data_IF_197567909322
#
_entry.id   IF_197567909322
#
_cell.length_a   1.000
_cell.length_b   1.000
_cell.length_c   1.000
_cell.angle_alpha   90.00
_cell.angle_beta   90.00
_cell.angle_gamma   90.00
#
_symmetry.space_group_name_H-M   'P 1'
#
loop_
_entity.id
_entity.type
_entity.pdbx_description
1 polymer ?
#
# COMPACT_ATOMS: atom_id res chain seq x y z
N UNK A 1 3.33 -48.86 60.98
CA UNK A 1 3.36 -47.68 59.63
C UNK A 1 3.84 -47.61 58.54
N UNK A 2 2.25 -47.68 57.68
CA UNK A 2 2.36 -47.08 56.26
C UNK A 2 1.81 -46.37 55.48
N UNK A 3 2.62 -45.80 55.32
CA UNK A 3 2.84 -44.12 54.22
C UNK A 3 1.87 -44.75 53.23
N UNK A 4 0.75 -44.06 53.20
CA UNK A 4 0.31 -44.25 51.45
C UNK A 4 0.62 -43.39 50.63
N UNK A 5 0.90 -43.08 49.46
CA UNK A 5 1.43 -42.42 48.46
C UNK A 5 -0.17 -41.85 47.55
N UNK A 6 -0.34 -41.30 47.88
CA UNK A 6 -1.41 -40.69 46.83
C UNK A 6 -1.14 -39.98 45.21
N UNK A 7 -1.36 -41.00 44.07
CA UNK A 7 -0.65 -40.28 42.98
C UNK A 7 -2.07 -39.50 42.74
N UNK A 8 -1.74 -38.18 42.07
CA UNK A 8 -2.41 -37.50 41.35
C UNK A 8 -2.47 -37.89 40.09
N UNK A 9 -3.63 -38.38 39.01
CA UNK A 9 -3.30 -37.78 38.35
C UNK A 9 -3.55 -36.71 37.46
N UNK A 10 -2.85 -35.82 36.73
CA UNK A 10 -3.35 -34.32 35.62
C UNK A 10 -4.11 -35.12 35.01
N UNK A 11 -5.08 -34.65 34.60
CA UNK A 11 -5.42 -34.89 33.13
C UNK A 11 -5.12 -33.55 32.57
N UNK A 12 -4.51 -33.48 30.87
CA UNK A 12 -3.97 -32.96 30.55
C UNK A 12 -5.06 -32.90 28.94
N UNK A 13 -6.12 -32.13 29.61
CA UNK A 13 -6.78 -31.35 28.07
C UNK A 13 -6.49 -30.65 27.51
N UNK A 14 -6.05 -31.44 26.07
CA UNK A 14 -5.07 -31.17 24.91
C UNK A 14 -6.75 -30.81 24.65
N UNK A 15 -7.19 -29.46 24.78
CA UNK A 15 -8.05 -28.79 23.21
C UNK A 15 -7.37 -28.59 22.80
N UNK A 16 -7.62 -28.80 21.50
CA UNK A 16 -7.58 -28.43 20.23
C UNK A 16 -8.61 -27.07 19.82
N UNK A 17 -8.18 -26.50 20.41
CA UNK A 17 -9.47 -25.38 20.40
C UNK A 17 -8.84 -24.69 19.25
N UNK A 18 -9.94 -24.77 17.99
CA UNK A 18 -10.26 -24.04 17.08
C UNK A 18 -10.88 -22.56 17.87
N UNK A 19 -9.93 -21.87 18.25
CA UNK A 19 -9.92 -20.73 18.59
C UNK A 19 -11.10 -19.88 17.98
N UNK A 20 -12.24 -19.67 18.92
CA UNK A 20 -13.33 -18.87 18.31
C UNK A 20 -13.10 -17.36 18.56
N UNK A 21 -13.01 -16.88 16.83
CA UNK A 21 -12.59 -15.49 16.87
C UNK A 21 -13.60 -14.59 18.20
N UNK A 22 -12.85 -13.55 18.57
CA UNK A 22 -13.50 -12.77 19.39
C UNK A 22 -14.52 -11.98 18.65
N UNK A 23 -16.22 -12.33 19.49
CA UNK A 23 -16.93 -11.71 18.41
C UNK A 23 -16.78 -10.18 18.38
N UNK A 24 -16.07 -9.78 19.15
CA UNK A 24 -16.49 -7.70 19.46
C UNK A 24 -14.31 -7.62 18.86
N UNK A 25 -14.43 -8.56 17.88
CA UNK A 25 -13.11 -8.13 16.50
C UNK A 25 -13.35 -7.18 15.58
N UNK A 26 -12.69 -7.12 14.77
CA UNK A 26 -12.40 -7.01 13.49
C UNK A 26 -10.91 -7.16 12.79
N UNK A 27 -10.81 -8.16 11.75
CA UNK A 27 -9.43 -8.29 11.07
C UNK A 27 -9.33 -7.34 9.89
N UNK A 28 -8.25 -6.62 9.67
CA UNK A 28 -7.77 -5.87 8.49
C UNK A 28 -6.69 -6.31 8.12
N UNK A 29 -6.83 -6.45 7.14
CA UNK A 29 -5.50 -7.08 5.76
C UNK A 29 -5.33 -5.55 4.90
N UNK A 30 -3.93 -4.98 5.27
CA UNK A 30 -3.87 -3.42 4.58
C UNK A 30 -2.68 -3.76 3.79
N UNK A 31 -2.34 -2.88 2.65
CA UNK A 31 -1.08 -2.51 2.31
C UNK A 31 -0.20 -1.24 2.94
N UNK A 32 0.73 -1.38 3.02
CA UNK A 32 1.95 -0.59 3.85
C UNK A 32 1.61 0.99 3.16
N UNK A 33 1.62 2.10 4.50
CA UNK A 33 1.93 3.16 3.91
C UNK A 33 0.95 4.00 4.89
N UNK A 34 -0.12 3.80 5.21
CA UNK A 34 -1.22 4.46 6.56
C UNK A 34 -0.93 4.15 7.69
N UNK A 35 0.36 3.27 8.29
CA UNK A 35 0.04 2.78 9.36
C UNK A 35 -0.10 3.67 10.81
N UNK A 36 0.74 4.68 10.62
CA UNK A 36 0.08 5.66 12.00
C UNK A 36 -0.79 6.50 11.87
N UNK A 37 -1.51 6.50 10.89
CA UNK A 37 -3.17 7.17 10.67
C UNK A 37 -4.19 5.69 11.21
N UNK A 38 -3.98 4.43 10.78
CA UNK A 38 -4.33 3.67 11.00
C UNK A 38 -4.24 3.37 12.39
N UNK A 39 -2.99 3.02 13.33
CA UNK A 39 -3.33 2.66 14.42
C UNK A 39 -4.15 4.05 14.94
N UNK A 40 -4.17 5.24 14.87
CA UNK A 40 -5.04 6.17 15.54
C UNK A 40 -6.32 6.30 15.28
N UNK A 41 -6.91 6.03 14.32
CA UNK A 41 -8.40 5.67 13.83
C UNK A 41 -8.83 4.27 14.56
N UNK A 42 -7.76 3.72 14.23
CA UNK A 42 -8.32 2.03 14.90
C UNK A 42 -8.67 2.12 16.50
N UNK A 43 -7.73 2.98 16.90
CA UNK A 43 -8.18 3.15 18.59
C UNK A 43 -8.75 4.17 18.60
N UNK A 44 -9.45 4.86 18.10
CA UNK A 44 -10.36 6.03 18.01
C UNK A 44 -11.68 5.08 18.05
N UNK A 45 -11.75 4.27 16.92
CA UNK A 45 -12.78 3.11 17.07
C UNK A 45 -13.16 2.11 17.91
N UNK A 46 -12.12 1.73 18.20
CA UNK A 46 -12.19 0.65 19.46
C UNK A 46 -13.00 1.31 20.77
N UNK A 47 -12.25 3.02 21.25
CA UNK A 47 -13.03 3.70 22.07
C UNK A 47 -13.90 3.95 22.14
N UNK A 48 -14.32 4.05 20.78
CA UNK A 48 -15.67 4.85 20.65
C UNK A 48 -17.09 3.20 20.29
N UNK A 49 -16.67 2.05 20.05
CA UNK A 49 -17.53 0.71 19.55
C UNK A 49 -17.30 -0.21 20.55
N UNK A 50 -16.18 -0.48 21.19
CA UNK A 50 -15.85 -1.63 22.14
C UNK A 50 -15.42 -2.71 21.17
N UNK A 51 -15.16 -2.50 19.91
CA UNK A 51 -14.33 -3.24 18.85
C UNK A 51 -13.37 -3.42 18.64
N UNK A 52 -12.24 -4.41 18.86
CA UNK A 52 -10.86 -4.34 18.67
C UNK A 52 -10.42 -4.92 17.26
N UNK A 53 -9.27 -3.57 16.91
CA UNK A 53 -9.04 -4.01 15.47
C UNK A 53 -7.63 -4.60 15.31
N UNK A 54 -7.98 -6.03 14.54
CA UNK A 54 -6.56 -7.30 14.23
C UNK A 54 -6.31 -6.06 13.17
N UNK A 55 -4.85 -5.61 13.50
CA UNK A 55 -4.38 -5.07 12.07
C UNK A 55 -3.16 -5.91 11.20
N UNK A 56 -3.03 -6.27 9.88
CA UNK A 56 -2.46 -7.04 9.42
C UNK A 56 -1.64 -6.48 8.53
N UNK A 57 -0.47 -5.90 8.27
CA UNK A 57 0.16 -4.72 7.58
C UNK A 57 0.92 -5.90 6.49
N UNK A 58 1.26 -5.26 4.83
CA UNK A 58 2.52 -6.00 3.50
C UNK A 58 2.00 -4.99 2.98
N UNK A 59 3.17 -5.80 1.77
CA UNK A 59 2.82 -5.03 0.36
C UNK A 59 1.27 -5.72 -0.20
N UNK A 60 0.71 -4.80 -1.13
CA UNK A 60 -0.21 -4.57 -1.48
C UNK A 60 -0.58 -6.29 -2.35
N UNK A 61 0.15 -6.91 -2.91
CA UNK A 61 0.35 -8.20 -3.79
C UNK A 61 0.27 -9.25 -2.25
N UNK A 62 0.81 -9.07 -1.45
CA UNK A 62 1.16 -10.17 -0.03
C UNK A 62 -0.17 -9.93 0.74
N UNK A 63 -0.62 -9.15 0.86
CA UNK A 63 -1.97 -9.07 2.04
C UNK A 63 -3.07 -9.46 0.93
N UNK A 64 -3.05 -9.63 -0.66
CA UNK A 64 -3.99 -10.17 -1.24
C UNK A 64 -3.62 -11.87 -1.11
N UNK A 65 -2.44 -12.50 -1.56
CA UNK A 65 -2.37 -13.34 -1.82
C UNK A 65 -2.68 -14.31 -0.78
N UNK A 66 -2.23 -13.68 0.63
CA UNK A 66 -2.95 -14.61 1.93
C UNK A 66 -4.25 -14.44 2.14
N UNK A 67 -5.30 -13.89 1.51
CA UNK A 67 -6.68 -13.72 1.68
C UNK A 67 -6.97 -14.43 0.79
N UNK A 68 -6.46 -14.90 -0.67
CA UNK A 68 -6.74 -16.37 -1.11
C UNK A 68 -5.95 -17.36 -0.87
N UNK A 69 -4.92 -17.29 -0.04
CA UNK A 69 -4.53 -18.53 0.76
C UNK A 69 -5.66 -19.12 1.96
N UNK A 70 -6.22 -18.27 2.50
CA UNK A 70 -6.80 -18.74 3.86
C UNK A 70 -8.42 -18.69 3.15
N UNK A 71 -8.73 -18.54 1.76
CA UNK A 71 -10.07 -18.58 1.13
C UNK A 71 -10.96 -19.79 2.00
N UNK A 72 -10.67 -20.87 2.33
CA UNK A 72 -11.29 -22.12 2.88
C UNK A 72 -11.11 -21.75 4.41
N UNK A 73 -10.38 -21.08 4.97
CA UNK A 73 -10.96 -20.40 6.56
C UNK A 73 -10.38 -19.01 6.58
N UNK A 74 -11.38 -18.78 6.05
CA UNK A 74 -11.83 -16.73 5.85
C UNK A 74 -11.24 -16.18 7.75
N UNK A 75 -10.05 -15.07 7.36
CA UNK A 75 -9.72 -14.43 8.68
C UNK A 75 -9.90 -12.68 8.20
N UNK A 76 -10.03 -12.58 7.18
CA UNK A 76 -9.88 -11.22 7.00
C UNK A 76 -11.83 -10.71 7.01
N UNK A 77 -12.02 -9.72 7.45
CA UNK A 77 -13.08 -9.03 7.42
C UNK A 77 -12.55 -7.81 6.59
N UNK A 78 -12.09 -6.99 6.61
CA UNK A 78 -11.45 -5.75 5.32
C UNK A 78 -10.33 -5.97 4.61
N UNK A 79 -10.40 -5.65 3.59
CA UNK A 79 -9.20 -5.70 2.55
C UNK A 79 -9.24 -3.93 2.01
N UNK A 80 -7.87 -3.66 2.47
CA UNK A 80 -7.38 -1.66 1.97
C UNK A 80 -5.98 -2.51 1.08
N UNK A 81 -6.09 -2.12 -0.38
CA UNK A 81 -5.01 -2.41 -0.92
C UNK A 81 -4.92 -1.18 -2.11
N UNK A 82 -3.63 -1.50 -2.88
CA UNK A 82 -3.56 -0.37 -3.93
C UNK A 82 -4.26 -1.14 -5.25
N UNK A 83 -4.08 -0.43 -6.21
CA UNK A 83 -4.75 -1.14 -7.70
C UNK A 83 -3.84 -1.38 -8.23
N UNK A 84 -3.41 -2.62 -9.23
CA UNK A 84 -4.83 -3.45 -9.56
C UNK A 84 -5.20 -4.53 -8.48
N UNK A 85 -4.54 -4.80 -7.51
CA UNK A 85 -4.67 -5.89 -6.37
C UNK A 85 -6.75 -5.29 -5.83
N UNK A 86 -6.78 -4.27 -5.75
CA UNK A 86 -8.56 -4.64 -5.36
C UNK A 86 -9.36 -5.10 -6.48
N UNK A 87 -8.75 -4.55 -7.58
CA UNK A 87 -9.85 -5.06 -8.77
C UNK A 87 -9.55 -6.77 -8.40
N UNK A 88 -8.26 -7.19 -8.50
CA UNK A 88 -8.08 -8.65 -8.41
C UNK A 88 -8.36 -9.36 -7.48
N UNK A 89 -8.71 -9.17 -6.45
CA UNK A 89 -9.32 -9.28 -5.29
C UNK A 89 -11.06 -9.07 -5.86
N UNK A 90 -11.56 -8.05 -6.09
CA UNK A 90 -13.12 -8.23 -6.71
C UNK A 90 -13.36 -9.12 -7.54
N UNK A 91 -12.80 -9.44 -8.84
CA UNK A 91 -12.60 -10.47 -9.75
C UNK A 91 -12.66 -11.88 -9.36
N UNK A 92 -11.58 -12.25 -8.40
CA UNK A 92 -12.22 -13.23 -7.50
C UNK A 92 -12.73 -13.93 -6.54
N UNK A 93 -13.61 -12.83 -6.34
CA UNK A 93 -15.27 -12.68 -5.55
C UNK A 93 -14.85 -13.02 -3.99
N UNK A 94 -14.02 -12.37 -3.66
CA UNK A 94 -13.00 -11.93 -2.32
C UNK A 94 -13.84 -10.88 -1.72
N UNK A 95 -14.68 -10.12 -2.32
CA UNK A 95 -15.24 -8.68 -1.98
C UNK A 95 -16.74 -8.78 -1.73
N UNK A 96 -17.23 -8.05 -1.11
CA UNK A 96 -18.59 -8.18 -0.77
C UNK A 96 -19.37 -6.42 -1.29
N UNK A 97 -20.37 -6.62 -1.58
CA UNK A 97 -20.97 -5.20 -2.02
C UNK A 97 -20.90 -4.19 -0.30
N UNK A 98 -19.73 -3.20 -1.06
CA UNK A 98 -19.12 -2.11 0.58
C UNK A 98 -19.90 -0.73 -0.28
N UNK A 99 -20.39 -0.13 1.30
CA UNK A 99 -20.38 1.20 1.58
C UNK A 99 -20.03 2.51 1.13
N UNK A 100 -20.24 3.15 0.20
CA UNK A 100 -19.49 3.80 -0.62
C UNK A 100 -19.50 5.52 0.88
N UNK A 101 -19.28 6.42 0.72
CA UNK A 101 -19.36 7.86 1.22
C UNK A 101 -21.02 8.14 1.06
N UNK A 102 -21.49 8.42 0.02
CA UNK A 102 -23.11 8.54 -0.26
C UNK A 102 -23.87 7.67 0.16
N UNK A 103 -23.58 6.46 0.84
CA UNK A 103 -24.55 5.19 1.67
C UNK A 103 -24.50 4.42 0.31
N UNK A 104 -24.39 4.53 -1.08
CA UNK A 104 -24.84 3.51 -1.79
C UNK A 104 -23.72 1.86 -1.96
N UNK A 105 -24.25 0.88 -2.38
CA UNK A 105 -23.49 -0.34 -2.47
C UNK A 105 -23.20 -1.01 -3.53
N UNK A 106 -23.29 -0.26 -5.01
CA UNK A 106 -22.79 -0.69 -5.85
C UNK A 106 -22.08 -1.01 -6.42
N UNK A 107 -20.71 -0.81 -5.51
CA UNK A 107 -19.75 -1.40 -5.91
C UNK A 107 -19.04 -2.14 -4.47
N UNK A 108 -17.51 -3.24 -5.40
CA UNK A 108 -17.36 -3.94 -3.82
C UNK A 108 -16.52 -3.52 -3.09
N UNK A 109 -15.80 -2.33 -3.52
CA UNK A 109 -15.08 -1.54 -2.61
C UNK A 109 -15.02 0.35 -3.35
N UNK A 110 -14.69 0.48 -2.11
CA UNK A 110 -14.24 2.25 -2.18
C UNK A 110 -13.32 3.04 -2.13
N UNK A 111 -12.78 4.19 -2.70
CA UNK A 111 -11.84 4.91 -2.63
C UNK A 111 -11.69 5.60 -1.35
N UNK A 112 -10.65 4.78 -0.18
CA UNK A 112 -10.27 5.54 1.10
C UNK A 112 -9.24 6.40 0.93
N UNK A 113 -8.24 6.80 0.60
CA UNK A 113 -7.35 7.77 0.75
C UNK A 113 -6.86 7.90 -0.79
N UNK A 114 -6.83 9.11 -1.34
CA UNK A 114 -6.18 9.63 -2.90
C UNK A 114 -4.27 9.27 -2.52
N UNK A 115 -3.44 9.30 -3.24
CA UNK A 115 -2.05 8.99 -3.18
C UNK A 115 -1.66 8.92 -4.75
N UNK A 116 -0.13 9.50 -4.80
CA UNK A 116 0.50 9.37 -6.09
C UNK A 116 1.84 9.06 -5.64
N UNK A 117 2.31 7.68 -7.06
CA UNK A 117 3.37 7.26 -6.74
C UNK A 117 4.13 8.30 -6.77
N UNK A 118 5.44 8.49 -6.10
CA UNK A 118 6.90 9.11 -6.65
C UNK A 118 8.22 8.18 -6.29
N UNK A 119 9.25 9.31 -6.90
CA UNK A 119 10.61 8.80 -6.27
C UNK A 119 11.32 9.58 -5.53
N UNK A 120 12.01 8.79 -4.29
CA UNK A 120 13.04 9.37 -3.81
C UNK A 120 14.53 9.43 -3.83
N UNK A 121 15.49 10.72 -3.33
CA UNK A 121 16.36 10.48 -3.34
C UNK A 121 17.04 10.91 -2.01
N UNK A 122 18.24 10.30 -1.63
CA UNK A 122 19.11 10.67 -0.37
C UNK A 122 19.00 12.25 -0.69
N UNK A 123 19.57 13.24 0.37
CA UNK A 123 20.15 14.68 0.49
C UNK A 123 21.24 14.93 -0.18
N UNK A 124 22.07 13.89 0.09
CA UNK A 124 23.49 13.98 -0.64
C UNK A 124 24.04 13.46 -1.89
N UNK A 125 22.93 13.13 -2.78
CA UNK A 125 22.93 12.61 -3.92
C UNK A 125 23.21 13.73 -4.68
N UNK A 126 24.20 14.21 -5.22
CA UNK A 126 24.95 14.75 -6.30
C UNK A 126 25.69 14.64 -7.51
N UNK A 127 25.48 14.69 -8.45
CA UNK A 127 24.73 16.03 -8.78
C UNK A 127 22.75 15.20 -8.79
N UNK A 128 21.89 15.82 -8.59
CA UNK A 128 20.40 14.90 -8.58
C UNK A 128 20.00 14.41 -9.94
N UNK A 129 19.60 13.30 -9.55
CA UNK A 129 19.07 12.78 -11.10
C UNK A 129 17.55 13.63 -11.49
N UNK A 130 17.58 14.11 -12.80
CA UNK A 130 16.18 14.52 -12.95
C UNK A 130 15.02 13.71 -13.78
N UNK A 131 16.26 12.87 -14.70
CA UNK A 131 15.04 12.28 -15.91
C UNK A 131 15.32 10.80 -15.10
N UNK A 132 14.61 10.05 -15.47
CA UNK A 132 14.42 8.42 -15.70
C UNK A 132 16.06 8.23 -16.47
N UNK A 133 16.23 8.91 -17.40
CA UNK A 133 18.12 8.16 -18.18
C UNK A 133 18.60 8.53 -16.70
N UNK A 134 18.74 9.08 -16.27
CA UNK A 134 19.95 9.69 -15.09
C UNK A 134 19.47 8.93 -14.32
N UNK A 135 18.39 8.03 -13.80
CA UNK A 135 18.64 6.69 -12.82
C UNK A 135 19.66 5.38 -13.44
N UNK A 136 20.25 5.12 -14.79
CA UNK A 136 20.99 4.51 -14.95
C UNK A 136 22.37 4.82 -15.58
N UNK A 137 22.43 5.71 -14.62
CA UNK A 137 24.03 6.15 -14.48
C UNK A 137 24.83 5.13 -13.25
N UNK A 138 25.69 4.79 -13.71
CA UNK A 138 26.56 3.52 -13.05
C UNK A 138 26.79 4.20 -11.59
N UNK A 139 27.00 5.65 -11.56
CA UNK A 139 27.02 5.73 -9.96
C UNK A 139 26.02 5.19 -9.22
N UNK A 140 24.92 4.86 -9.24
CA UNK A 140 23.67 4.20 -8.50
C UNK A 140 23.64 2.72 -8.30
N UNK A 141 25.73 2.65 -9.43
CA UNK A 141 25.23 0.65 -9.18
C UNK A 141 25.09 0.33 -7.57
N UNK A 142 23.81 -0.62 -7.28
CA UNK A 142 23.70 -1.03 -6.11
C UNK A 142 23.61 0.11 -5.32
N UNK A 143 23.15 1.36 -5.37
CA UNK A 143 22.85 2.25 -4.68
C UNK A 143 21.09 2.50 -5.04
N UNK A 144 20.64 1.77 -6.00
CA UNK A 144 19.26 2.15 -6.09
C UNK A 144 18.19 0.75 -5.97
N UNK A 145 17.34 0.98 -5.44
CA UNK A 145 15.57 0.05 -5.04
C UNK A 145 14.90 0.68 -5.57
N UNK A 146 13.90 -0.45 -6.20
CA UNK A 146 12.37 -0.21 -6.31
C UNK A 146 11.64 -1.46 -5.99
N UNK A 147 10.28 -1.63 -5.29
CA UNK A 147 9.34 -2.65 -4.72
C UNK A 147 9.26 -3.11 -5.91
N UNK A 148 9.21 -4.85 -5.34
CA UNK A 148 8.62 -5.59 -6.76
C UNK A 148 7.26 -5.64 -7.42
N UNK A 149 7.41 -4.74 -8.40
CA UNK A 149 5.90 -5.08 -9.44
C UNK A 149 5.07 -6.34 -9.51
N UNK A 150 4.00 -6.88 -9.22
CA UNK A 150 3.17 -7.63 -8.95
C UNK A 150 3.02 -8.30 -7.13
N UNK A 151 4.07 -7.51 -6.16
CA UNK A 151 3.78 -8.26 -5.35
C UNK A 151 3.76 -6.34 -4.08
N UNK A 152 4.16 -5.35 -4.52
CA UNK A 152 3.72 -3.98 -4.38
C UNK A 152 2.88 -3.27 -5.17
N UNK A 153 2.19 -2.40 -4.57
CA UNK A 153 1.26 -1.37 -5.34
C UNK A 153 1.87 -0.50 -6.22
N UNK A 154 3.14 0.13 -5.73
CA UNK A 154 4.02 1.29 -5.96
C UNK A 154 5.10 0.92 -6.83
N UNK A 155 5.87 -0.56 -6.82
CA UNK A 155 6.62 -1.31 -7.76
C UNK A 155 5.72 -1.41 -9.33
N UNK A 156 4.63 -1.91 -9.06
CA UNK A 156 3.33 -2.49 -9.91
C UNK A 156 3.12 -0.60 -11.04
N UNK A 157 2.94 0.41 -9.75
CA UNK A 157 2.90 1.58 -10.35
C UNK A 157 3.79 2.08 -11.39
N UNK A 158 4.75 1.84 -11.13
CA UNK A 158 6.53 2.22 -11.54
C UNK A 158 6.10 1.30 -13.00
N UNK A 159 5.97 0.67 -12.75
CA UNK A 159 6.00 -0.33 -14.51
C UNK A 159 5.14 -0.01 -15.20
N UNK A 160 3.77 0.54 -14.95
CA UNK A 160 2.76 1.27 -15.47
C UNK A 160 3.23 1.65 -15.85
N UNK A 161 3.70 3.16 -15.46
CA UNK A 161 4.47 4.57 -15.52
C UNK A 161 5.23 4.81 -16.57
N UNK A 162 5.98 3.57 -16.93
CA UNK A 162 7.30 3.63 -17.31
C UNK A 162 6.91 2.73 -18.84
N UNK A 163 6.01 2.40 -19.02
CA UNK A 163 5.22 1.97 -20.25
C UNK A 163 4.63 3.08 -20.69
N UNK A 164 3.79 3.63 -19.69
CA UNK A 164 3.10 5.10 -20.30
C UNK A 164 3.61 6.23 -20.89
N UNK A 165 4.92 6.49 -20.34
CA UNK A 165 5.80 7.89 -20.48
C UNK A 165 6.63 7.29 -21.38
N UNK A 166 7.02 6.42 -22.11
CA UNK A 166 8.34 5.41 -22.89
C UNK A 166 7.25 4.91 -24.05
N UNK A 167 6.26 4.00 -23.94
CA UNK A 167 5.89 2.90 -24.38
C UNK A 167 6.03 1.47 -23.62
N UNK A 168 5.49 0.75 -24.14
CA UNK A 168 5.48 -0.94 -23.28
C UNK A 168 6.43 -1.42 -23.68
N UNK A 169 7.14 -1.58 -25.00
CA UNK A 169 8.51 -2.29 -24.83
C UNK A 169 9.68 -1.52 -23.98
N UNK A 170 9.65 -0.06 -24.69
CA UNK A 170 10.73 1.09 -24.10
C UNK A 170 11.03 0.88 -22.82
N UNK A 171 9.17 0.43 -21.84
CA UNK A 171 9.41 0.92 -20.47
C UNK A 171 9.91 -0.84 -20.01
N UNK A 172 9.88 -1.66 -20.79
CA UNK A 172 10.62 -3.11 -20.38
C UNK A 172 11.90 -2.87 -20.58
N UNK A 173 12.58 -2.47 -21.79
CA UNK A 173 13.70 -2.69 -22.12
C UNK A 173 14.54 -1.64 -20.95
N UNK A 174 13.72 -0.38 -20.30
CA UNK A 174 14.68 0.15 -19.54
C UNK A 174 14.49 0.01 -17.96
N UNK A 175 13.66 -1.01 -17.61
CA UNK A 175 13.80 -1.80 -16.45
C UNK A 175 14.72 -2.73 -16.16
N UNK A 176 14.59 -3.40 -17.93
CA UNK A 176 15.96 -4.47 -17.85
C UNK A 176 16.91 -3.48 -17.68
N UNK A 177 17.56 -2.89 -18.65
CA UNK A 177 18.89 -1.82 -18.09
C UNK A 177 19.14 -1.31 -16.52
N UNK A 178 17.64 -0.97 -15.98
CA UNK A 178 18.30 -0.54 -14.45
C UNK A 178 18.41 -1.41 -13.89
N UNK A 179 18.09 -3.28 -14.16
CA UNK A 179 18.98 -3.72 -12.89
C UNK A 179 19.99 -3.64 -12.92
N UNK A 180 20.87 -3.32 -13.69
CA UNK A 180 22.21 -2.82 -13.54
C UNK A 180 22.88 -1.76 -12.17
N UNK A 181 21.91 -1.79 -11.82
CA UNK A 181 21.63 -0.71 -10.38
C UNK A 181 20.91 -0.82 -9.54
N UNK A 182 19.92 -1.73 -9.82
CA UNK A 182 19.28 -2.06 -9.08
C UNK A 182 19.85 -3.18 -8.00
N UNK A 183 19.75 -3.35 -6.28
CA UNK A 183 20.09 -4.23 -5.28
C UNK A 183 19.18 -5.49 -5.29
N UNK A 184 18.19 -5.17 -5.95
CA UNK A 184 17.09 -6.16 -5.99
C UNK A 184 15.76 -5.84 -5.39
N UNK A 185 14.90 -6.59 -5.75
CA UNK A 185 13.48 -6.27 -5.52
C UNK A 185 13.01 -7.06 -3.79
N UNK A 186 12.53 -5.94 -3.35
CA UNK A 186 11.77 -5.88 -2.02
C UNK A 186 10.54 -6.01 -2.12
N UNK A 187 9.97 -6.55 -1.38
CA UNK A 187 8.60 -7.31 -1.61
C UNK A 187 7.12 -5.93 -1.56
N UNK A 188 7.95 -5.34 -0.17
CA UNK A 188 6.56 -3.71 -0.08
C UNK A 188 7.58 -2.49 0.07
N UNK A 189 7.33 -1.88 -0.34
CA UNK A 189 7.72 -0.08 -0.25
C UNK A 189 8.02 0.55 0.67
N UNK A 190 7.56 0.35 1.86
CA UNK A 190 7.93 1.22 3.32
C UNK A 190 9.00 0.90 3.71
N UNK A 191 9.63 -0.25 3.40
CA UNK A 191 11.09 -0.88 3.58
C UNK A 191 12.31 -0.15 2.62
N UNK A 192 11.49 1.22 2.01
CA UNK A 192 12.73 1.71 1.22
C UNK A 192 13.22 3.09 1.68
N UNK A 193 12.59 3.84 2.02
CA UNK A 193 12.49 5.16 2.58
C UNK A 193 13.68 5.00 3.65
N UNK A 194 13.84 4.17 5.10
CA UNK A 194 14.22 3.73 5.52
C UNK A 194 15.78 4.06 5.37
N UNK A 195 16.20 2.95 4.20
CA UNK A 195 17.36 2.52 3.76
C UNK A 195 18.40 3.93 2.97
N UNK A 196 16.66 4.66 2.28
CA UNK A 196 17.32 5.91 1.70
C UNK A 196 17.88 6.54 2.59
N UNK A 197 17.16 7.02 3.97
CA UNK A 197 17.31 8.31 4.80
C UNK A 197 18.58 7.47 5.49
N UNK A 198 19.13 6.20 5.55
CA UNK A 198 20.24 5.78 6.04
C UNK A 198 21.54 6.44 5.21
N UNK A 199 21.11 6.50 3.91
CA UNK A 199 22.28 6.58 2.81
C UNK A 199 22.94 5.00 2.08
N UNK A 200 21.92 3.86 2.60
CA UNK A 200 22.31 2.59 2.47
C UNK A 200 22.02 2.49 0.67
N UNK A 201 20.76 3.28 0.28
CA UNK A 201 20.27 3.51 -0.93
C UNK A 201 20.95 4.72 -1.40
N UNK A 202 20.83 5.63 -2.63
CA UNK A 202 20.39 6.68 -3.05
C UNK A 202 19.65 7.19 -3.30
N UNK A 203 18.96 6.25 -4.06
CA UNK A 203 17.66 6.06 -4.76
C UNK A 203 16.64 5.49 -4.40
N UNK A 204 15.20 5.40 -4.30
CA UNK A 204 14.37 4.36 -3.95
C UNK A 204 12.68 4.60 -4.84
N UNK A 205 12.03 4.10 -5.60
CA UNK A 205 10.83 4.46 -5.35
C UNK A 205 9.77 4.52 -4.15
N UNK A 206 8.95 5.39 -3.62
CA UNK A 206 8.00 5.84 -2.79
C UNK A 206 6.42 5.97 -3.19
N UNK A 207 5.93 6.46 -2.44
CA UNK A 207 4.61 7.36 -2.63
C UNK A 207 4.62 8.73 -2.21
N UNK A 208 3.79 9.96 -2.80
CA UNK A 208 3.73 10.78 -2.02
C UNK A 208 3.44 11.08 -0.64
N UNK A 209 2.81 10.06 -0.12
CA UNK A 209 2.51 10.54 0.93
C UNK A 209 2.93 9.75 2.25
N UNK A 210 3.69 8.78 1.89
CA UNK A 210 4.28 7.71 2.63
C UNK A 210 5.99 8.95 2.92
N UNK A 211 6.52 9.15 1.70
CA UNK A 211 7.65 10.15 1.62
C UNK A 211 7.49 11.09 2.51
N UNK A 212 6.40 11.86 2.57
CA UNK A 212 5.97 13.12 3.03
C UNK A 212 6.14 13.09 4.48
N UNK A 213 5.16 11.88 4.72
CA UNK A 213 5.00 12.14 6.63
C UNK A 213 6.38 11.58 7.02
N UNK A 214 6.89 10.10 6.42
CA UNK A 214 8.58 10.58 7.20
C UNK A 214 9.29 11.57 7.11
N UNK A 215 9.25 12.44 5.84
CA UNK A 215 10.19 13.44 6.12
C UNK A 215 9.82 14.71 7.36
N UNK A 216 8.42 14.46 7.50
CA UNK A 216 8.30 15.43 8.83
C UNK A 216 7.72 14.88 10.01
N UNK A 217 7.51 13.18 10.15
CA UNK A 217 8.04 13.01 11.24
C UNK A 217 9.07 12.42 11.53
N UNK A 218 10.43 11.48 11.14
CA UNK A 218 11.62 11.36 11.53
C UNK A 218 12.57 12.23 10.71
N UNK A 219 12.41 13.34 10.60
CA UNK A 219 13.38 14.17 9.46
C UNK A 219 13.94 13.52 8.55
N UNK A 220 13.60 12.40 7.78
CA UNK A 220 14.02 11.50 7.10
C UNK A 220 14.73 12.15 5.74
N UNK A 221 16.21 12.20 5.70
CA UNK A 221 17.58 12.92 4.79
C UNK A 221 17.08 12.35 3.58
N UNK A 222 15.92 12.29 2.75
CA UNK A 222 15.82 12.32 1.43
C UNK A 222 14.31 13.68 1.23
N UNK A 223 14.71 13.89 -0.30
CA UNK A 223 13.45 14.37 -0.89
C UNK A 223 12.78 13.52 -1.56
N UNK A 224 11.31 13.93 -1.85
CA UNK A 224 10.59 13.18 -3.11
C UNK A 224 10.70 13.78 -4.51
N UNK A 225 10.91 13.38 -5.61
CA UNK A 225 11.28 13.69 -7.02
C UNK A 225 10.49 12.98 -7.75
N UNK A 226 10.03 13.77 -9.12
CA UNK A 226 9.67 12.67 -10.41
C UNK A 226 10.55 12.65 -11.48
N UNK A 227 11.08 11.74 -12.00
CA UNK A 227 12.02 11.83 -12.91
C UNK A 227 11.12 12.22 -14.61
N UNK A 228 11.73 13.21 -15.03
CA UNK A 228 11.06 13.34 -16.65
C UNK A 228 11.10 12.72 -17.52
N UNK A 229 10.60 12.29 -18.15
CA UNK A 229 10.45 11.59 -19.53
C UNK A 229 11.11 12.18 -20.86
N UNK A 230 11.74 11.48 -21.14
CA UNK A 230 12.26 11.81 -22.76
C UNK A 230 11.81 13.65 -23.26
N UNK A 231 10.15 13.66 -23.04
CA UNK A 231 9.80 14.95 -23.55
C UNK A 231 9.72 16.04 -22.77
N UNK A 232 10.87 15.98 -21.73
CA UNK A 232 10.78 16.79 -20.46
C UNK A 232 9.70 16.97 -19.49
N UNK A 233 8.64 16.04 -19.36
CA UNK A 233 7.22 15.95 -18.79
C UNK A 233 7.78 15.37 -17.64
N UNK A 234 7.35 15.64 -16.18
CA UNK A 234 7.30 15.17 -14.85
C UNK A 234 5.61 14.30 -15.06
N UNK A 235 5.85 13.13 -14.74
CA UNK A 235 4.47 12.10 -14.72
C UNK A 235 4.35 11.65 -13.79
N UNK A 236 3.86 11.65 -13.26
CA UNK A 236 3.00 10.28 -12.05
C UNK A 236 1.60 9.53 -11.75
N UNK A 237 1.86 8.24 -11.46
CA UNK A 237 0.18 8.10 -11.56
C UNK A 237 -0.36 8.20 -9.85
N UNK A 238 -1.63 8.32 -10.75
CA UNK A 238 -2.90 8.56 -9.20
C UNK A 238 -2.68 6.50 -8.61
N UNK A 239 -2.49 6.65 -7.35
CA UNK A 239 -2.43 5.24 -7.02
C UNK A 239 -3.10 5.58 -5.48
N UNK A 240 -4.33 5.12 -5.73
CA UNK A 240 -5.34 5.76 -4.32
C UNK A 240 -5.57 4.17 -3.83
N UNK A 241 -5.70 3.99 -1.95
CA UNK A 241 -5.67 3.72 -1.57
C UNK A 241 -7.44 2.92 -1.69
N UNK A 242 -7.58 1.37 -1.42
CA UNK A 242 -9.08 1.17 -1.88
C UNK A 242 -9.52 0.46 -0.81
N UNK A 243 -10.64 0.17 -0.47
CA UNK A 243 -11.41 -0.57 1.06
C UNK A 243 -12.30 -1.21 0.59
N UNK A 244 -12.35 -2.75 0.52
CA UNK A 244 -13.19 -3.41 0.60
C UNK A 244 -13.67 -4.53 1.55
N UNK A 245 -14.83 -4.72 1.85
CA UNK A 245 -15.52 -5.76 3.34
C UNK A 245 -15.34 -6.93 2.28
N UNK A 246 -14.87 -8.27 2.91
CA UNK A 246 -14.37 -9.78 2.49
C UNK A 246 -15.84 -10.07 2.46
N UNK A 247 -15.93 -11.39 1.01
CA UNK A 247 -17.13 -11.68 0.88
C UNK A 247 -17.43 -12.95 2.06
N UNK A 248 -16.64 -12.97 2.30
CA UNK A 248 -16.58 -14.28 3.51
C UNK A 248 -15.92 -13.50 5.36
N UNK A 249 -16.29 -12.60 5.55
CA UNK A 249 -15.73 -11.92 6.63
C UNK A 249 -16.32 -12.72 8.04
N UNK A 250 -15.45 -12.78 8.83
CA UNK A 250 -16.04 -13.85 10.06
C UNK A 250 -16.70 -13.03 11.07
N UNK A 251 -16.28 -11.55 10.83
CA UNK A 251 -17.16 -10.26 11.61
C UNK A 251 -17.74 -9.18 10.05
N UNK A 252 -18.28 -9.98 9.57
CA UNK A 252 -18.92 -8.59 8.61
C UNK A 252 -20.01 -7.73 9.28
N UNK A 253 -20.93 -7.39 10.63
CA UNK A 253 -20.97 -6.58 10.80
C UNK A 253 -20.28 -5.19 11.16
N UNK A 254 -19.04 -5.84 12.22
CA UNK A 254 -17.86 -5.26 12.60
C UNK A 254 -16.96 -4.71 11.36
N UNK A 255 -17.00 -5.55 10.32
CA UNK A 255 -16.33 -5.09 9.34
C UNK A 255 -16.97 -3.65 8.52
N UNK A 256 -18.50 -3.96 8.39
CA UNK A 256 -19.73 -2.54 8.03
C UNK A 256 -19.24 -1.30 8.54
N UNK A 257 -18.88 -1.49 10.73
CA UNK A 257 -18.61 -0.55 11.27
C UNK A 257 -17.63 0.43 10.99
N UNK A 258 -16.23 -0.47 10.53
CA UNK A 258 -15.74 -0.04 10.70
C UNK A 258 -15.17 1.06 9.54
N UNK A 259 -15.61 0.25 7.86
CA UNK A 259 -15.82 0.80 7.24
C UNK A 259 -16.86 2.16 7.06
N UNK A 260 -17.60 2.40 7.65
CA UNK A 260 -18.35 3.60 7.90
C UNK A 260 -17.66 4.58 8.50
N UNK A 261 -16.87 3.86 9.84
CA UNK A 261 -16.14 5.06 10.64
C UNK A 261 -15.01 6.03 9.85
N UNK A 262 -14.16 4.67 8.78
CA UNK A 262 -13.09 5.09 8.18
C UNK A 262 -13.81 6.42 6.87
N UNK A 263 -14.46 5.92 6.62
CA UNK A 263 -15.22 6.86 5.86
C UNK A 263 -15.76 7.89 6.08
N UNK A 264 -16.04 8.19 7.90
CA UNK A 264 -17.17 9.60 8.08
C UNK A 264 -16.07 10.74 7.79
N UNK A 265 -16.66 11.44 7.58
CA UNK A 265 -16.17 13.28 7.55
C UNK A 265 -14.89 13.42 8.52
N UNK A 266 -15.43 13.70 9.79
CA UNK A 266 -14.53 13.62 10.87
C UNK A 266 -12.99 12.90 10.66
N UNK A 267 -13.05 11.63 10.18
CA UNK A 267 -12.36 10.52 9.94
C UNK A 267 -11.13 11.08 8.71
N UNK A 268 -12.19 11.26 7.78
CA UNK A 268 -11.78 11.74 6.46
C UNK A 268 -11.06 12.86 6.49
N UNK A 269 -11.28 14.31 7.33
CA UNK A 269 -10.59 15.28 7.69
C UNK A 269 -9.00 15.03 7.81
N UNK A 270 -8.85 14.26 8.76
CA UNK A 270 -7.60 13.66 9.19
C UNK A 270 -6.52 13.04 8.11
N UNK A 271 -6.74 13.13 7.38
CA UNK A 271 -5.67 12.40 6.11
C UNK A 271 -4.81 12.91 6.03
N UNK A 272 -5.13 14.27 5.29
CA UNK A 272 -4.29 15.58 4.74
C UNK A 272 -3.37 15.65 6.20
N UNK A 273 -3.93 15.91 7.57
CA UNK A 273 -3.18 16.48 8.71
C UNK A 273 -1.98 15.83 9.00
N UNK A 274 -2.67 14.09 9.06
CA UNK A 274 -2.11 12.91 9.88
C UNK A 274 -0.81 12.19 8.77
N UNK A 275 -1.32 12.43 7.81
CA UNK A 275 -0.59 11.44 7.16
C UNK A 275 0.02 12.15 5.65
N UNK A 276 -0.20 13.16 4.88
CA UNK A 276 -0.35 13.22 3.85
C UNK A 276 -1.11 12.68 2.77
N UNK A 277 -1.87 12.16 3.10
CA UNK A 277 -3.12 11.79 2.50
C UNK A 277 -4.29 12.28 1.59
N UNK A 278 -5.57 12.60 1.09
CA UNK A 278 -5.93 12.89 0.49
C UNK A 278 -7.38 12.13 0.81
N UNK A 279 -9.04 12.77 1.36
CA UNK A 279 -9.57 12.03 0.97
C UNK A 279 -10.36 11.98 -0.98
N UNK A 280 -11.15 10.98 -0.84
CA UNK A 280 -11.76 10.58 -2.03
C UNK A 280 -12.57 11.63 -2.05
N UNK A 281 -13.24 11.80 -0.73
CA UNK A 281 -14.59 12.34 -0.73
C UNK A 281 -15.10 13.90 -1.42
N UNK A 282 -15.60 14.34 -2.09
CA UNK A 282 -16.09 15.64 -2.58
C UNK A 282 -16.82 16.63 -1.34
N UNK A 283 -17.16 16.17 -0.42
CA UNK A 283 -16.98 17.22 0.94
C UNK A 283 -16.32 17.13 1.78
N UNK A 284 -15.09 16.59 1.87
CA UNK A 284 -13.85 16.90 2.43
C UNK A 284 -13.11 17.54 1.88
N UNK A 285 -12.53 18.59 2.23
CA UNK A 285 -11.26 19.13 2.11
C UNK A 285 -10.13 19.48 2.92
N UNK A 286 -8.88 18.94 2.02
CA UNK A 286 -7.73 19.36 2.83
C UNK A 286 -7.16 20.78 2.76
N UNK A 287 -6.87 20.97 4.24
CA UNK A 287 -6.42 22.30 4.40
C UNK A 287 -5.30 21.65 5.39
N UNK A 288 -4.60 23.24 5.62
CA UNK A 288 -3.34 23.31 6.31
C UNK A 288 -1.89 23.30 5.55
N UNK A 289 -0.79 23.37 6.53
CA UNK A 289 -0.04 23.28 5.95
C UNK A 289 0.57 21.68 5.35
N UNK A 290 0.16 20.36 5.55
CA UNK A 290 0.36 19.13 5.40
C UNK A 290 -0.45 19.20 3.56
N UNK A 291 -1.58 19.94 3.37
CA UNK A 291 -1.99 19.77 1.86
C UNK A 291 -1.36 20.75 0.90
N UNK A 292 -0.61 21.92 2.03
CA UNK A 292 -0.24 22.76 0.97
C UNK A 292 1.25 21.92 0.47
N UNK A 293 2.15 20.74 1.57
CA UNK A 293 3.05 20.39 1.05
C UNK A 293 2.61 19.48 -0.04
N UNK A 294 1.86 18.65 -0.18
CA UNK A 294 1.31 17.59 -0.72
C UNK A 294 0.97 18.82 -2.43
N UNK A 295 0.27 19.53 -2.22
CA UNK A 295 0.53 20.31 -3.40
C UNK A 295 1.53 20.72 -4.24
N UNK A 296 2.01 21.21 -3.45
CA UNK A 296 3.96 21.76 -3.91
C UNK A 296 4.32 20.49 -4.24
N UNK A 297 4.38 19.09 -3.83
CA UNK A 297 5.39 18.28 -3.89
C UNK A 297 4.55 18.02 -5.82
N UNK A 298 3.81 17.87 -6.10
CA UNK A 298 2.80 18.15 -6.97
C UNK A 298 2.62 18.80 -8.27
N UNK A 299 3.59 20.24 -7.61
CA UNK A 299 3.45 21.24 -8.89
C UNK A 299 4.23 21.06 -10.15
N UNK A 300 3.43 21.50 -11.36
CA UNK A 300 4.00 20.73 -12.35
C UNK A 300 4.52 19.44 -12.90
N UNK A 301 3.28 18.24 -12.16
CA UNK A 301 3.26 17.47 -12.22
C UNK A 301 2.54 16.67 -12.66
N UNK A 302 2.14 15.98 -13.77
CA UNK A 302 1.25 15.44 -14.74
C UNK A 302 0.69 14.35 -13.74
N UNK A 303 -0.43 14.39 -13.77
CA UNK A 303 -1.17 13.06 -12.93
C UNK A 303 -1.85 11.80 -13.70
N UNK A 304 -1.26 10.64 -13.91
CA UNK A 304 -2.01 9.91 -14.98
C UNK A 304 -3.18 8.96 -14.56
N UNK A 305 -4.10 8.64 -14.70
CA UNK A 305 -5.00 7.94 -13.93
C UNK A 305 -5.19 6.96 -14.98
N UNK A 306 -4.43 5.80 -14.46
CA UNK A 306 -4.74 4.71 -15.19
C UNK A 306 -6.41 3.84 -15.39
N UNK A 307 -6.85 3.24 -16.31
CA UNK A 307 -7.72 2.24 -16.39
C UNK A 307 -7.76 1.29 -15.49
N UNK A 308 -7.83 0.79 -14.40
CA UNK A 308 -7.05 -0.05 -13.88
C UNK A 308 -8.07 -1.59 -13.78
N UNK A 309 -9.45 -1.14 -14.31
CA UNK A 309 -10.44 -2.80 -14.79
C UNK A 309 -9.53 -2.97 -15.92
N UNK A 310 -8.82 -2.36 -16.63
CA UNK A 310 -8.33 -2.99 -18.30
C UNK A 310 -6.90 -3.19 -18.03
N UNK A 311 -6.08 -2.29 -16.82
CA UNK A 311 -4.66 -3.26 -16.07
C UNK A 311 -4.92 -4.53 -15.67
N UNK A 312 -6.17 -4.46 -14.97
CA UNK A 312 -5.77 -6.12 -13.87
C UNK A 312 -6.83 -7.14 -15.55
N UNK A 313 -7.24 -6.92 -16.83
CA UNK A 313 -7.32 -7.78 -17.09
C UNK A 313 -6.26 -8.59 -17.67
N UNK A 314 -5.14 -8.03 -18.20
CA UNK A 314 -3.96 -8.09 -18.49
C UNK A 314 -2.60 -8.17 -17.48
N UNK A 315 -2.80 -8.21 -15.80
CA UNK A 315 -1.64 -7.94 -14.86
C UNK A 315 -1.17 -9.04 -14.78
N UNK A 316 -1.36 -10.20 -15.37
CA UNK A 316 -0.65 -11.82 -15.10
C UNK A 316 0.56 -11.44 -16.10
N UNK A 317 0.15 -11.27 -17.64
CA UNK A 317 0.88 -11.13 -18.64
C UNK A 317 1.79 -9.55 -18.38
N UNK A 318 1.46 -9.07 -18.01
CA UNK A 318 2.36 -7.81 -17.51
C UNK A 318 3.21 -8.04 -16.60
N UNK A 319 3.43 -8.77 -15.51
CA UNK A 319 4.08 -9.23 -14.40
C UNK A 319 5.48 -10.11 -15.69
N UNK A 320 4.45 -11.17 -16.24
CA UNK A 320 5.58 -12.19 -17.18
C UNK A 320 6.45 -11.84 -18.10
N UNK A 321 5.99 -10.14 -18.85
CA UNK A 321 6.65 -9.57 -19.33
C UNK A 321 7.92 -8.67 -19.06
N UNK A 322 7.44 -8.20 -17.15
CA UNK A 322 8.28 -7.56 -16.47
C UNK A 322 9.37 -8.45 -15.99
N UNK A 323 9.35 -9.70 -15.73
CA UNK A 323 10.36 -10.67 -15.43
C UNK A 323 11.00 -11.14 -16.42
N UNK A 324 10.70 -11.57 -17.82
CA UNK A 324 11.64 -11.94 -18.83
C UNK A 324 12.29 -10.60 -18.99
N UNK A 325 11.60 -9.16 -18.80
CA UNK A 325 12.65 -8.10 -19.50
C UNK A 325 13.96 -7.83 -18.29
N UNK A 326 13.48 -8.30 -17.04
CA UNK A 326 14.72 -7.97 -16.06
C UNK A 326 15.19 -9.37 -15.20
N UNK A 327 14.95 -10.85 -16.00
CA UNK A 327 15.56 -11.75 -16.16
C UNK A 327 15.08 -12.58 -14.65
N UNK A 328 13.85 -12.04 -14.02
CA UNK A 328 13.33 -12.78 -12.57
C UNK A 328 12.62 -13.83 -13.07
#
# INVERSE_FOLDING_TARGET
MATALSLAAVTACGGTGSGASDPNSVTVYSADGLGTWYETQFEAFTEQTGITVNYVEGGSGEVLSRAEKERSNPQMDVLITLPPFIQRADDQKLLAPTKDADGSTDANYVALANNYFAMIRGTGVAPAPQTWNDLLDPRFAQKLQYSTPGQAGDGTAMLLLLQHVMGEQQGLDYLGALQANNVGPPASTGKLGPKVAKGELSVANSDVQMALAAIAADKAAYEVFFPAGADGVRTTVALPYFMGQAASAPHAANAGKLIDFLMSVPVQQTLAEQVYGTSPRADVNATGPQAAAITKALDGVTIWEPDWTAVNARFDALIDAYNQATGQ
#
